data_IF_908334676631
#
_entry.id   IF_908334676631
#
_cell.length_a   1.000
_cell.length_b   1.000
_cell.length_c   1.000
_cell.angle_alpha   90.00
_cell.angle_beta   90.00
_cell.angle_gamma   90.00
#
_symmetry.space_group_name_H-M   'P 1'
#
loop_
_entity.id
_entity.type
_entity.pdbx_description
1 polymer ?
#
# COMPACT_ATOMS: atom_id res chain seq x y z
N UNK A 1 13.13 46.79 12.69
CA UNK A 1 12.17 45.58 13.09
C UNK A 1 12.16 44.98 12.39
N UNK A 2 12.62 44.00 11.15
CA UNK A 2 12.38 43.26 10.16
C UNK A 2 10.50 42.50 10.36
N UNK A 3 10.05 42.51 10.08
CA UNK A 3 8.93 41.66 9.81
C UNK A 3 9.05 40.54 9.46
N UNK A 4 8.73 39.69 9.70
CA UNK A 4 9.03 37.92 9.66
C UNK A 4 7.48 38.00 9.14
N UNK A 5 7.51 38.23 7.33
CA UNK A 5 6.79 37.70 6.87
C UNK A 5 6.17 36.35 6.38
N UNK A 6 5.37 36.22 7.60
CA UNK A 6 4.73 34.56 7.65
C UNK A 6 4.32 34.39 6.10
N UNK A 7 4.92 33.56 5.55
CA UNK A 7 4.25 33.26 4.11
C UNK A 7 3.00 32.22 4.27
N UNK A 8 2.16 32.78 3.05
CA UNK A 8 0.69 32.93 3.35
C UNK A 8 0.45 31.21 2.78
N UNK A 9 -0.58 30.29 3.93
CA UNK A 9 -0.55 29.19 3.58
C UNK A 9 -0.88 28.38 2.13
N UNK A 10 -1.26 29.36 1.44
CA UNK A 10 -0.89 28.52 -0.21
C UNK A 10 0.33 28.96 -0.90
N UNK A 11 1.29 30.33 -0.44
CA UNK A 11 2.63 30.27 -0.66
C UNK A 11 3.58 28.67 0.18
N UNK A 12 3.06 28.47 1.01
CA UNK A 12 3.89 27.38 1.94
C UNK A 12 3.45 25.95 1.08
N UNK A 13 1.99 25.66 0.31
CA UNK A 13 1.52 24.37 -0.44
C UNK A 13 2.38 24.52 -1.52
N UNK A 14 2.76 25.78 -2.13
CA UNK A 14 3.60 26.26 -3.58
C UNK A 14 5.01 25.69 -3.19
N UNK A 15 5.01 25.64 -2.13
CA UNK A 15 6.63 25.78 -2.00
C UNK A 15 7.09 24.39 -1.84
N UNK A 16 6.34 23.59 -1.16
CA UNK A 16 6.24 21.89 -0.83
C UNK A 16 6.07 21.29 -2.17
N UNK A 17 5.26 21.44 -2.90
CA UNK A 17 4.81 21.32 -4.55
C UNK A 17 6.14 21.20 -5.32
N UNK A 18 7.04 22.50 -5.54
CA UNK A 18 8.40 22.64 -5.55
C UNK A 18 9.37 21.67 -5.11
N UNK A 19 9.46 21.91 -4.34
CA UNK A 19 10.33 21.05 -3.35
C UNK A 19 10.06 18.95 -4.09
N UNK A 20 8.57 19.17 -3.82
CA UNK A 20 8.31 17.41 -4.24
C UNK A 20 8.89 17.42 -6.13
N UNK A 21 8.54 18.48 -7.10
CA UNK A 21 9.21 18.20 -7.91
C UNK A 21 10.53 18.29 -8.67
N UNK A 22 11.24 19.07 -7.87
CA UNK A 22 12.60 19.25 -7.39
C UNK A 22 13.70 17.85 -7.31
N UNK A 23 12.93 17.49 -5.95
CA UNK A 23 13.05 15.99 -5.86
C UNK A 23 13.25 14.91 -6.95
N UNK A 24 11.89 14.81 -7.05
CA UNK A 24 11.28 13.76 -8.43
C UNK A 24 12.43 14.40 -9.91
N UNK A 25 13.18 15.51 -9.84
CA UNK A 25 14.32 15.29 -11.13
C UNK A 25 15.44 14.83 -10.55
N UNK A 26 15.81 14.61 -9.83
CA UNK A 26 16.91 14.05 -8.65
C UNK A 26 16.55 12.82 -8.74
N UNK A 27 15.53 12.49 -8.56
CA UNK A 27 15.64 10.84 -8.68
C UNK A 27 15.82 10.78 -10.08
N UNK A 28 14.98 10.71 -10.76
CA UNK A 28 15.44 10.28 -11.81
C UNK A 28 16.46 10.58 -13.01
N UNK A 29 17.29 11.25 -12.18
CA UNK A 29 18.86 11.37 -12.87
C UNK A 29 19.77 10.56 -12.01
N UNK A 30 18.78 9.92 -10.68
CA UNK A 30 19.97 9.06 -10.20
C UNK A 30 19.27 7.58 -10.63
N UNK A 31 18.14 7.53 -11.37
CA UNK A 31 17.26 6.49 -11.65
C UNK A 31 18.46 6.24 -13.33
N UNK A 32 18.62 6.93 -14.10
CA UNK A 32 19.46 7.23 -15.38
C UNK A 32 20.58 6.43 -15.17
N UNK A 33 21.66 7.29 -13.95
CA UNK A 33 22.61 7.02 -13.57
C UNK A 33 22.76 5.11 -13.31
N UNK A 34 21.83 4.82 -12.40
CA UNK A 34 21.75 3.78 -11.98
C UNK A 34 21.44 2.69 -13.25
N UNK A 35 21.06 3.22 -14.34
CA UNK A 35 20.56 2.34 -15.50
C UNK A 35 22.16 2.16 -16.27
N UNK A 36 22.51 3.59 -16.58
CA UNK A 36 24.40 3.55 -16.83
C UNK A 36 25.46 2.44 -16.38
N UNK A 37 25.17 2.41 -14.71
CA UNK A 37 26.13 1.73 -14.59
C UNK A 37 25.75 0.21 -14.46
N UNK A 38 24.46 -0.01 -14.54
CA UNK A 38 23.89 -1.42 -15.18
C UNK A 38 24.40 -2.10 -15.94
N UNK A 39 24.71 -0.97 -16.97
CA UNK A 39 24.95 -1.45 -18.41
C UNK A 39 26.54 -1.99 -18.83
N UNK A 40 27.13 -1.32 -17.95
CA UNK A 40 28.59 -1.60 -17.93
C UNK A 40 29.15 -2.84 -17.44
N UNK A 41 30.39 -3.11 -17.42
CA UNK A 41 30.85 -4.75 -17.24
C UNK A 41 30.86 -5.03 -15.42
N UNK A 42 30.91 -6.18 -15.06
CA UNK A 42 30.52 -6.14 -14.02
C UNK A 42 32.11 -6.27 -12.91
N UNK A 43 32.61 -4.96 -12.26
CA UNK A 43 33.57 -4.91 -11.46
C UNK A 43 32.85 -4.34 -10.18
N UNK A 44 33.90 -4.31 -9.17
CA UNK A 44 33.47 -4.32 -7.64
C UNK A 44 33.41 -2.70 -7.41
N UNK A 45 34.10 -1.81 -8.05
CA UNK A 45 33.81 -0.24 -7.67
C UNK A 45 32.48 0.28 -8.38
N UNK A 46 32.32 -0.81 -9.67
CA UNK A 46 30.98 -0.21 -10.23
C UNK A 46 29.67 -0.84 -9.26
N UNK A 47 29.75 -1.88 -8.58
CA UNK A 47 29.07 -2.61 -7.84
C UNK A 47 28.58 -1.29 -6.62
N UNK A 48 29.62 -0.72 -6.09
CA UNK A 48 29.68 0.08 -4.57
C UNK A 48 29.16 0.96 -5.71
N UNK A 49 29.70 2.01 -6.63
CA UNK A 49 28.85 2.94 -7.08
C UNK A 49 27.41 2.92 -7.25
N UNK A 50 27.11 1.63 -7.80
CA UNK A 50 25.62 1.25 -8.05
C UNK A 50 24.98 1.50 -6.87
N UNK A 51 25.70 0.50 -5.72
CA UNK A 51 24.36 0.75 -4.55
C UNK A 51 24.24 2.04 -3.96
N UNK A 52 25.70 2.93 -3.72
CA UNK A 52 25.76 4.10 -3.79
C UNK A 52 24.71 5.22 -4.11
N UNK A 53 24.85 5.09 -5.80
CA UNK A 53 23.66 6.09 -6.62
C UNK A 53 22.20 5.57 -5.74
N UNK A 54 21.60 4.03 -5.50
CA UNK A 54 20.54 3.32 -5.13
C UNK A 54 20.28 3.75 -3.37
N UNK A 55 21.19 3.85 -2.41
CA UNK A 55 21.42 4.36 -1.67
C UNK A 55 20.78 6.01 -1.81
N UNK A 56 21.52 7.14 -2.64
CA UNK A 56 21.02 8.37 -2.85
C UNK A 56 19.63 8.53 -2.86
N UNK A 57 19.37 7.42 -4.27
CA UNK A 57 17.71 7.73 -5.27
C UNK A 57 16.67 7.25 -3.64
N UNK A 58 17.51 5.84 -2.38
CA UNK A 58 16.18 5.71 -1.52
C UNK A 58 15.99 6.82 -0.98
N UNK A 59 17.38 7.47 -0.75
CA UNK A 59 16.97 8.52 0.42
C UNK A 59 16.27 9.87 0.00
N UNK A 60 16.08 10.41 -1.01
CA UNK A 60 15.94 11.12 -2.08
C UNK A 60 13.90 10.68 -1.92
N UNK A 61 13.86 9.50 -2.56
CA UNK A 61 12.03 8.99 -2.32
C UNK A 61 12.08 9.66 -0.80
N UNK A 62 13.24 8.67 0.14
CA UNK A 62 12.39 8.94 1.80
C UNK A 62 11.85 10.75 1.95
N UNK A 63 12.78 11.21 1.19
CA UNK A 63 12.32 12.86 1.64
C UNK A 63 11.35 13.25 1.32
N UNK A 64 10.81 12.51 0.02
CA UNK A 64 9.87 13.00 -0.68
C UNK A 64 8.41 12.97 -0.26
N UNK A 65 8.44 11.49 0.04
CA UNK A 65 7.32 10.88 1.27
C UNK A 65 7.11 11.86 2.13
N UNK A 66 8.28 11.84 2.82
CA UNK A 66 8.21 13.05 4.15
C UNK A 66 7.49 13.66 3.62
N UNK A 67 7.68 14.88 2.61
CA UNK A 67 7.04 16.22 2.16
C UNK A 67 5.77 16.03 1.75
N UNK A 68 5.58 14.74 1.04
CA UNK A 68 4.22 14.54 0.53
C UNK A 68 3.38 14.23 2.13
N UNK A 69 3.35 13.48 2.91
CA UNK A 69 3.12 13.51 4.38
C UNK A 69 2.92 14.93 4.95
N UNK A 70 3.64 15.60 4.82
CA UNK A 70 3.53 17.22 5.53
C UNK A 70 2.45 17.91 4.80
N UNK A 71 2.56 17.53 3.35
CA UNK A 71 1.34 18.49 2.56
C UNK A 71 -0.15 18.11 3.03
N UNK A 72 -0.35 16.38 2.85
CA UNK A 72 -1.54 15.93 3.22
C UNK A 72 -2.15 16.60 4.85
N UNK A 73 -0.71 16.49 5.46
CA UNK A 73 -1.29 16.90 7.08
C UNK A 73 -1.72 18.67 6.99
N UNK A 74 -1.11 19.02 6.25
CA UNK A 74 -1.05 20.72 5.90
C UNK A 74 -3.07 20.67 5.82
N UNK A 75 -2.87 19.41 4.75
CA UNK A 75 -4.88 19.64 4.13
C UNK A 75 -5.32 19.42 4.63
N UNK A 76 -5.37 18.48 5.94
CA UNK A 76 -5.98 18.25 6.86
C UNK A 76 -6.17 19.40 7.60
N UNK A 77 -5.44 19.71 8.37
CA UNK A 77 -5.16 21.11 8.83
C UNK A 77 -6.41 21.93 8.32
N UNK A 78 -6.17 22.67 7.06
CA UNK A 78 -7.18 23.68 5.92
C UNK A 78 -8.95 23.49 6.56
N UNK A 79 -8.85 21.14 6.40
CA UNK A 79 -10.03 21.17 6.04
C UNK A 79 -10.64 21.19 7.36
N UNK A 80 -9.90 20.59 8.80
CA UNK A 80 -10.46 21.40 10.42
C UNK A 80 -10.92 22.29 10.07
N UNK A 81 -10.08 23.81 9.95
CA UNK A 81 -10.34 24.88 10.61
C UNK A 81 -11.97 24.88 9.28
N UNK A 82 -11.91 24.87 8.38
CA UNK A 82 -13.33 24.62 7.61
C UNK A 82 -14.49 24.20 8.11
N UNK A 83 -14.06 22.60 8.71
CA UNK A 83 -15.13 22.38 9.54
C UNK A 83 -15.68 23.18 10.77
N UNK A 84 -14.45 24.10 11.45
CA UNK A 84 -14.81 24.59 12.64
C UNK A 84 -15.82 25.51 11.93
N UNK A 85 -15.32 26.14 11.02
CA UNK A 85 -16.03 27.50 10.41
C UNK A 85 -17.49 27.50 9.90
N UNK A 86 -17.86 26.20 9.54
CA UNK A 86 -18.65 25.60 8.99
C UNK A 86 -19.84 25.16 10.05
N UNK A 87 -19.11 24.63 11.43
CA UNK A 87 -20.14 24.68 12.78
C UNK A 87 -20.17 26.02 13.50
N UNK A 88 -19.49 26.70 13.04
CA UNK A 88 -20.01 28.14 13.64
C UNK A 88 -20.62 29.26 13.20
N UNK A 89 -21.09 28.77 11.68
CA UNK A 89 -22.09 29.32 10.65
C UNK A 89 -23.78 28.68 11.30
N UNK A 90 -23.29 27.41 11.24
CA UNK A 90 -24.50 26.27 11.68
C UNK A 90 -25.01 26.92 13.38
N UNK A 91 -23.94 26.64 13.72
CA UNK A 91 -24.63 27.54 15.37
C UNK A 91 -25.36 28.71 15.17
N UNK A 92 -24.97 29.45 14.22
CA UNK A 92 -25.47 31.01 14.24
C UNK A 92 -26.83 30.97 13.18
N UNK A 93 -26.77 30.17 12.65
CA UNK A 93 -28.25 30.21 11.72
C UNK A 93 -29.21 29.47 12.62
N UNK A 94 -29.07 28.39 13.55
CA UNK A 94 -29.58 27.88 14.54
C UNK A 94 -30.54 29.03 15.32
N UNK A 95 -29.54 29.70 16.12
CA UNK A 95 -29.73 31.00 17.26
C UNK A 95 -30.83 31.66 16.49
N UNK A 96 -30.34 32.42 14.86
CA UNK A 96 -31.39 33.36 14.57
C UNK A 96 -32.64 32.41 14.62
N UNK A 97 -33.04 31.58 13.56
CA UNK A 97 -34.57 30.51 13.89
C UNK A 97 -35.11 30.59 15.21
N UNK A 98 -34.40 30.47 16.35
CA UNK A 98 -34.44 29.91 17.31
C UNK A 98 -34.97 31.48 18.02
N UNK A 99 -34.73 32.38 17.88
CA UNK A 99 -34.84 34.00 18.12
C UNK A 99 -35.90 34.05 16.91
N UNK A 100 -36.33 33.99 15.74
CA UNK A 100 -37.62 34.07 15.24
C UNK A 100 -38.49 33.47 15.70
N UNK A 101 -38.49 32.16 16.21
CA UNK A 101 -39.89 31.25 16.78
C UNK A 101 -40.21 32.09 18.01
N UNK A 102 -39.31 32.20 18.82
CA UNK A 102 -39.23 32.96 20.69
C UNK A 102 -40.11 34.44 20.06
N UNK A 103 -39.79 35.44 19.14
CA UNK A 103 -40.37 36.47 18.38
C UNK A 103 -42.14 36.08 17.74
N UNK A 104 -42.20 35.09 17.51
CA UNK A 104 -43.67 34.77 17.04
C UNK A 104 -44.48 34.29 18.27
N UNK A 105 -43.58 33.70 19.22
CA UNK A 105 -44.65 33.52 20.36
C UNK A 105 -44.93 34.80 21.36
N UNK A 106 -43.92 35.11 21.41
CA UNK A 106 -44.38 36.39 22.03
C UNK A 106 -45.11 37.76 21.20
N UNK A 107 -45.34 37.63 20.42
CA UNK A 107 -46.54 38.18 19.48
C UNK A 107 -47.57 37.55 18.83
N UNK A 108 -47.54 36.14 19.60
CA UNK A 108 -49.27 35.54 19.11
C UNK A 108 -49.89 35.47 20.86
N UNK A 109 -48.79 35.80 21.67
CA UNK A 109 -49.63 36.46 23.08
C UNK A 109 -50.25 37.85 22.84
N UNK A 110 -49.73 38.45 22.13
CA UNK A 110 -50.47 39.92 21.59
C UNK A 110 -51.45 39.74 20.63
N UNK A 111 -52.60 38.90 20.88
CA UNK A 111 -53.58 38.31 20.11
C UNK A 111 -53.96 39.37 18.61
N UNK A 112 -54.15 38.85 17.86
CA UNK A 112 -53.81 39.28 16.28
C UNK A 112 -54.40 40.20 16.01
N UNK A 113 -55.81 40.28 16.95
CA UNK A 113 -56.84 42.04 16.93
C UNK A 113 -56.16 43.27 17.36
N UNK A 114 -54.99 43.17 18.05
CA UNK A 114 -54.07 43.87 18.87
C UNK A 114 -52.85 44.44 17.69
N UNK A 115 -52.60 43.62 17.22
CA UNK A 115 -51.74 43.59 15.93
C UNK A 115 -52.24 44.91 14.45
N UNK A 116 -53.41 44.25 13.63
CA UNK A 116 -54.41 45.02 13.26
C UNK A 116 -54.85 46.42 13.26
N UNK A 117 -55.01 46.93 14.87
CA UNK A 117 -55.14 47.88 15.67
C UNK A 117 -53.84 48.66 15.08
N UNK A 118 -52.96 47.95 15.66
CA UNK A 118 -51.35 49.10 15.66
C UNK A 118 -50.97 49.07 14.27
N UNK A 119 -51.30 48.28 12.95
CA UNK A 119 -50.94 48.75 11.69
C UNK A 119 -52.12 49.52 10.77
N UNK A 120 -51.49 50.46 10.31
CA UNK A 120 -52.57 51.34 9.27
C UNK A 120 -52.98 50.64 8.22
N UNK A 121 -52.59 49.49 7.44
CA UNK A 121 -52.93 48.66 6.30
C UNK A 121 -52.56 47.20 6.39
N UNK A 122 -53.00 46.51 6.11
CA UNK A 122 -53.26 44.57 6.21
C UNK A 122 -52.00 44.70 4.81
N UNK A 123 -51.84 45.48 4.06
CA UNK A 123 -50.58 45.18 2.98
C UNK A 123 -49.53 44.65 3.86
N UNK A 124 -48.96 45.70 4.51
CA UNK A 124 -48.22 46.07 5.70
C UNK A 124 -47.82 44.70 6.42
N UNK A 125 -48.80 44.44 7.13
CA UNK A 125 -48.66 43.13 7.84
C UNK A 125 -48.34 41.69 6.98
N UNK A 126 -48.86 41.72 5.43
CA UNK A 126 -48.60 40.66 4.50
C UNK A 126 -47.22 40.69 4.14
N UNK A 127 -46.78 41.88 3.80
CA UNK A 127 -45.08 42.31 3.84
C UNK A 127 -44.19 41.64 4.12
N UNK A 128 -44.60 41.93 5.95
CA UNK A 128 -43.56 41.16 7.29
C UNK A 128 -43.50 39.93 7.18
N UNK A 129 -45.26 39.05 7.30
CA UNK A 129 -44.77 38.06 6.89
C UNK A 129 -44.17 37.04 5.92
N UNK A 130 -44.85 38.04 4.75
CA UNK A 130 -43.44 37.14 3.62
C UNK A 130 -41.89 37.28 3.52
N UNK A 131 -42.09 38.25 4.28
CA UNK A 131 -40.09 38.27 4.58
C UNK A 131 -40.14 37.48 5.59
N UNK A 132 -40.53 37.20 6.51
CA UNK A 132 -40.08 36.24 7.70
C UNK A 132 -39.94 34.89 6.90
N UNK A 133 -41.11 34.83 5.98
CA UNK A 133 -40.63 33.45 5.30
C UNK A 133 -39.93 33.43 4.06
N UNK A 134 -39.56 34.38 3.73
CA UNK A 134 -38.61 33.98 3.00
C UNK A 134 -36.79 33.93 3.84
N UNK A 135 -37.21 34.81 4.77
CA UNK A 135 -35.68 35.11 5.85
C UNK A 135 -35.38 33.00 6.00
N UNK A 136 -36.98 32.60 6.87
CA UNK A 136 -36.44 31.16 7.32
C UNK A 136 -36.14 30.58 5.63
N UNK A 137 -37.11 29.86 4.65
CA UNK A 137 -36.60 29.24 3.62
C UNK A 137 -34.88 29.78 3.04
N UNK A 138 -34.70 30.76 3.31
CA UNK A 138 -33.01 31.30 3.10
C UNK A 138 -32.54 30.64 4.08
N UNK A 139 -32.47 30.66 5.55
CA UNK A 139 -31.70 29.80 6.51
C UNK A 139 -31.66 28.53 6.46
N UNK A 140 -32.91 28.11 6.28
CA UNK A 140 -33.04 26.44 5.94
C UNK A 140 -32.21 25.94 4.42
N UNK A 141 -32.43 26.61 3.43
CA UNK A 141 -31.25 26.77 2.32
C UNK A 141 -29.70 26.60 2.99
N UNK A 142 -29.75 27.78 3.34
CA UNK A 142 -27.80 27.85 3.90
C UNK A 142 -27.55 26.20 4.85
N UNK A 143 -28.36 26.49 5.76
CA UNK A 143 -28.01 25.32 6.73
C UNK A 143 -28.01 23.28 5.99
N UNK A 144 -28.89 23.70 4.95
CA UNK A 144 -28.81 22.40 4.02
C UNK A 144 -27.19 22.36 3.44
N UNK A 145 -27.10 23.76 2.59
CA UNK A 145 -25.63 23.38 2.12
C UNK A 145 -24.55 23.38 2.85
N UNK A 146 -24.39 23.96 4.34
CA UNK A 146 -23.27 23.83 4.97
C UNK A 146 -23.06 22.15 5.63
N UNK A 147 -24.44 21.68 5.99
CA UNK A 147 -24.41 19.83 6.12
C UNK A 147 -23.93 19.65 4.77
N UNK A 148 -24.39 19.98 3.92
CA UNK A 148 -23.38 18.98 2.76
C UNK A 148 -22.07 19.49 2.72
N UNK A 149 -21.32 20.38 2.85
CA UNK A 149 -20.24 20.91 3.09
C UNK A 149 -19.57 19.91 3.47
N UNK A 150 -19.89 19.91 4.88
CA UNK A 150 -18.93 19.38 5.94
C UNK A 150 -19.08 17.84 5.94
N UNK A 151 -20.16 17.07 5.48
CA UNK A 151 -20.15 15.84 5.02
C UNK A 151 -18.56 15.51 3.87
N UNK A 152 -18.70 16.27 3.10
CA UNK A 152 -17.56 16.28 2.24
C UNK A 152 -16.29 16.42 2.16
N UNK A 153 -16.45 17.94 3.29
CA UNK A 153 -15.20 17.91 4.13
C UNK A 153 -14.31 16.87 5.21
N UNK A 154 -15.60 16.20 5.90
CA UNK A 154 -14.95 14.69 6.44
C UNK A 154 -15.04 13.63 5.37
N UNK A 155 -15.33 13.74 4.23
CA UNK A 155 -15.08 12.47 3.20
C UNK A 155 -13.96 12.83 3.05
N UNK A 156 -13.03 13.80 2.31
CA UNK A 156 -12.00 14.33 2.12
C UNK A 156 -11.02 14.27 2.94
N UNK A 157 -10.90 14.47 4.48
CA UNK A 157 -10.47 14.65 5.30
C UNK A 157 -10.02 12.74 5.42
N UNK A 158 -10.92 11.84 5.40
CA UNK A 158 -10.43 10.38 5.72
C UNK A 158 -9.93 9.72 4.64
N UNK A 159 -10.08 10.40 3.07
CA UNK A 159 -9.22 10.03 2.12
C UNK A 159 -7.71 10.95 2.88
N UNK A 160 -7.26 11.68 2.92
CA UNK A 160 -6.15 12.40 3.18
C UNK A 160 -5.68 11.46 4.59
N UNK A 161 -6.12 11.54 5.36
CA UNK A 161 -5.86 10.44 6.96
C UNK A 161 -5.22 9.28 6.02
N UNK A 162 -6.22 8.21 5.41
CA UNK A 162 -5.45 6.75 4.73
C UNK A 162 -4.40 7.18 3.80
N UNK A 163 -4.22 8.04 2.87
CA UNK A 163 -2.97 8.78 2.11
C UNK A 163 -1.61 8.57 3.30
N UNK A 164 -1.98 9.07 4.07
CA UNK A 164 -0.60 9.35 5.21
C UNK A 164 -0.56 8.02 5.42
N UNK A 165 -1.58 7.38 6.05
CA UNK A 165 -0.93 5.84 6.36
C UNK A 165 -0.02 5.11 5.40
N UNK A 166 -0.90 5.28 4.25
CA UNK A 166 -0.35 4.33 3.34
C UNK A 166 1.28 5.13 2.63
N UNK A 167 1.68 6.46 2.97
CA UNK A 167 2.79 7.00 2.90
C UNK A 167 3.69 6.76 3.99
N UNK A 168 2.90 6.73 5.43
CA UNK A 168 4.12 6.13 6.29
C UNK A 168 4.22 4.66 6.00
N UNK A 169 3.73 3.75 5.83
CA UNK A 169 3.91 2.31 5.00
C UNK A 169 5.05 2.14 4.19
N UNK A 170 4.43 3.19 3.19
CA UNK A 170 5.97 3.20 2.05
C UNK A 170 7.04 3.58 2.52
N UNK A 171 7.28 4.89 3.72
CA UNK A 171 8.59 5.28 4.17
C UNK A 171 9.20 4.09 5.04
N UNK A 172 8.53 3.69 5.49
CA UNK A 172 9.07 2.26 6.31
C UNK A 172 9.49 1.53 5.39
N UNK A 173 9.17 0.59 4.53
CA UNK A 173 9.82 -0.08 3.45
C UNK A 173 11.09 0.64 2.56
N UNK A 174 10.95 1.68 2.27
CA UNK A 174 12.30 2.43 2.13
C UNK A 174 13.24 2.76 2.95
N UNK A 175 13.20 2.91 3.96
CA UNK A 175 13.72 2.59 5.37
C UNK A 175 14.65 1.49 5.76
N UNK A 176 13.56 0.30 5.38
CA UNK A 176 14.22 -1.16 5.69
C UNK A 176 15.21 -1.31 4.27
N UNK A 177 14.72 -1.01 2.92
CA UNK A 177 15.44 -1.06 2.10
C UNK A 177 16.95 -0.04 1.63
N UNK A 178 17.04 0.85 2.52
CA UNK A 178 18.14 1.86 2.38
C UNK A 178 18.86 1.15 4.07
N UNK A 179 18.51 0.14 5.20
CA UNK A 179 19.43 -0.17 5.42
C UNK A 179 20.28 -1.34 4.87
N UNK A 180 19.42 -2.46 3.97
CA UNK A 180 19.79 -3.28 3.40
C UNK A 180 20.71 -2.93 2.57
N UNK A 181 20.61 -1.76 1.46
CA UNK A 181 21.73 -1.50 0.55
C UNK A 181 23.02 -1.26 1.61
N UNK A 182 22.65 -0.17 2.76
CA UNK A 182 24.07 0.08 3.35
C UNK A 182 24.71 -0.98 4.03
N UNK A 183 24.15 -2.14 4.60
CA UNK A 183 25.25 -3.58 4.94
C UNK A 183 25.73 -3.90 3.53
N UNK A 184 25.10 -4.04 2.24
CA UNK A 184 25.34 -4.56 1.14
C UNK A 184 26.65 -3.84 0.94
N UNK A 185 26.76 -2.50 0.95
CA UNK A 185 27.60 -1.66 0.15
C UNK A 185 28.78 -1.89 1.57
N UNK A 186 28.50 -1.55 2.66
CA UNK A 186 29.49 -2.41 3.72
C UNK A 186 30.66 -3.37 3.59
N UNK A 187 29.66 -4.54 3.29
CA UNK A 187 30.22 -6.06 2.85
C UNK A 187 31.47 -5.72 1.81
N UNK A 188 30.98 -5.26 0.54
CA UNK A 188 31.82 -4.72 -0.54
C UNK A 188 32.94 -3.57 -0.52
N UNK A 189 32.70 -2.89 0.19
CA UNK A 189 33.96 -2.36 0.46
C UNK A 189 35.20 -2.85 1.56
N UNK A 190 34.40 -3.24 2.37
CA UNK A 190 35.77 -4.49 2.96
C UNK A 190 36.17 -5.44 2.62
N UNK A 191 35.23 -6.07 1.23
CA UNK A 191 35.77 -6.84 0.34
C UNK A 191 36.91 -6.16 -0.25
N UNK A 192 36.38 -5.05 -1.07
CA UNK A 192 37.32 -4.24 -1.95
C UNK A 192 38.77 -4.20 -0.65
N UNK A 193 38.45 -3.55 0.43
CA UNK A 193 39.63 -3.38 1.48
C UNK A 193 40.41 -4.71 1.01
N UNK A 194 40.25 -5.95 1.83
CA UNK A 194 40.35 -7.09 2.13
C UNK A 194 41.19 -7.57 0.69
N UNK A 195 40.63 -7.52 -0.49
CA UNK A 195 41.19 -7.67 -1.90
C UNK A 195 42.55 -6.70 -2.15
N UNK A 196 42.72 -5.48 -1.62
CA UNK A 196 43.46 -4.49 -1.99
C UNK A 196 43.55 -4.30 -3.05
N UNK A 197 42.33 -3.77 -4.05
CA UNK A 197 41.87 -3.11 -4.75
C UNK A 197 42.18 -4.82 -6.27
N UNK A 198 42.83 -5.57 -6.18
CA UNK A 198 43.32 -7.07 -6.89
C UNK A 198 41.81 -7.06 -7.41
N UNK A 199 41.32 -6.50 -8.01
CA UNK A 199 40.23 -6.92 -9.19
C UNK A 199 40.76 -7.86 -9.68
N UNK A 200 41.44 -8.47 -10.61
CA UNK A 200 41.72 -9.57 -10.76
C UNK A 200 41.56 -10.53 -10.13
N UNK A 201 41.85 -10.82 -8.72
CA UNK A 201 41.90 -12.20 -7.79
C UNK A 201 39.99 -12.08 -7.17
N UNK A 202 39.53 -11.12 -7.17
CA UNK A 202 38.12 -11.06 -7.02
C UNK A 202 37.14 -11.34 -8.21
N UNK A 203 37.45 -10.81 -9.57
CA UNK A 203 37.00 -11.76 -11.21
C UNK A 203 37.29 -13.66 -10.65
N UNK A 204 38.88 -13.53 -10.31
CA UNK A 204 38.92 -15.20 -10.44
C UNK A 204 38.20 -15.86 -8.94
N UNK A 205 37.61 -15.27 -8.43
CA UNK A 205 37.60 -15.52 -6.79
C UNK A 205 35.94 -15.73 -7.67
N UNK A 206 35.10 -14.44 -8.17
CA UNK A 206 34.21 -14.59 -8.57
C UNK A 206 33.35 -15.61 -9.80
N UNK A 207 34.37 -15.86 -10.56
CA UNK A 207 34.23 -16.55 -11.59
C UNK A 207 34.27 -18.30 -11.25
N UNK A 208 35.43 -18.39 -9.74
CA UNK A 208 35.09 -19.75 -9.31
C UNK A 208 34.35 -19.76 -8.42
N UNK A 209 33.64 -18.96 -7.66
CA UNK A 209 32.52 -18.95 -6.30
C UNK A 209 31.25 -19.06 -7.41
N UNK A 210 30.97 -18.54 -8.70
CA UNK A 210 30.20 -18.75 -9.52
C UNK A 210 29.84 -20.23 -10.19
N UNK A 211 31.38 -20.53 -10.27
CA UNK A 211 31.43 -22.16 -11.10
C UNK A 211 30.79 -23.48 -9.81
N UNK A 212 31.63 -22.44 -8.46
CA UNK A 212 31.01 -23.30 -7.29
C UNK A 212 29.79 -22.69 -6.62
N UNK A 213 29.17 -21.74 -6.92
CA UNK A 213 27.62 -21.58 -6.82
C UNK A 213 27.16 -22.27 -8.00
N UNK A 214 27.09 -23.05 -8.88
CA UNK A 214 26.65 -23.64 -10.09
C UNK A 214 26.94 -24.60 -9.97
N UNK A 215 27.85 -25.21 -8.68
CA UNK A 215 28.31 -27.09 -9.44
C UNK A 215 27.27 -27.05 -7.03
N UNK A 216 27.50 -26.14 -6.34
CA UNK A 216 26.54 -25.94 -4.86
C UNK A 216 24.93 -25.39 -5.70
N UNK A 217 24.75 -25.03 -6.38
CA UNK A 217 23.23 -24.97 -7.11
C UNK A 217 23.12 -26.61 -7.55
N UNK A 218 24.49 -27.55 -7.58
CA UNK A 218 23.98 -28.43 -8.79
C UNK A 218 23.69 -29.75 -7.25
N UNK A 219 24.59 -29.28 -6.52
CA UNK A 219 24.82 -30.29 -5.20
C UNK A 219 23.64 -30.11 -3.76
N UNK A 220 23.50 -28.91 -4.03
CA UNK A 220 22.51 -28.38 -2.50
C UNK A 220 20.85 -28.11 -2.74
N UNK A 221 20.30 -29.01 -3.41
CA UNK A 221 19.04 -29.77 -3.44
C UNK A 221 19.16 -31.12 -4.31
N UNK A 222 19.66 -32.14 -3.75
CA UNK A 222 19.24 -33.57 -3.83
C UNK A 222 17.48 -33.63 -2.60
N UNK A 223 16.59 -33.91 -3.39
CA UNK A 223 15.60 -33.87 -3.14
C UNK A 223 15.50 -34.95 -2.48
N UNK A 224 15.68 -35.11 -0.85
CA UNK A 224 15.18 -36.25 -0.65
C UNK A 224 13.63 -35.83 0.02
N UNK A 225 12.97 -36.58 -0.46
CA UNK A 225 11.11 -36.42 0.14
C UNK A 225 10.45 -36.74 -0.66
N UNK A 226 10.71 -36.89 -2.21
CA UNK A 226 9.77 -37.26 -3.07
C UNK A 226 10.59 -37.68 -4.61
N UNK A 227 10.47 -38.76 -5.53
CA UNK A 227 11.18 -39.75 -5.88
C UNK A 227 10.93 -38.50 -7.41
N UNK A 228 11.45 -37.81 -7.56
CA UNK A 228 11.74 -36.82 -8.85
C UNK A 228 12.68 -35.60 -8.29
N UNK A 229 13.49 -36.00 -8.65
CA UNK A 229 14.63 -34.93 -8.36
C UNK A 229 15.06 -33.93 -9.18
N UNK A 230 14.67 -32.24 -8.67
CA UNK A 230 14.40 -31.27 -9.77
C UNK A 230 15.16 -30.11 -8.78
N UNK A 231 16.40 -29.63 -9.41
CA UNK A 231 17.21 -28.20 -9.46
C UNK A 231 16.60 -27.50 -8.85
N UNK A 232 16.89 -26.25 -8.26
CA UNK A 232 16.36 -24.90 -8.08
C UNK A 232 16.16 -24.09 -9.26
N UNK A 233 17.06 -23.95 -9.89
CA UNK A 233 17.17 -23.91 -11.42
C UNK A 233 15.77 -24.27 -12.26
N UNK A 234 15.80 -25.66 -12.23
CA UNK A 234 14.40 -25.99 -12.98
C UNK A 234 12.99 -25.85 -12.43
N UNK A 235 13.18 -25.81 -10.82
CA UNK A 235 12.27 -25.15 -10.70
C UNK A 235 11.50 -24.04 -10.46
N UNK A 236 12.39 -22.84 -10.54
CA UNK A 236 12.37 -21.30 -10.77
C UNK A 236 12.04 -21.50 -12.62
N UNK A 237 12.46 -22.11 -13.74
CA UNK A 237 11.61 -22.03 -14.69
C UNK A 237 10.62 -22.55 -15.00
N UNK A 238 10.07 -23.76 -13.90
CA UNK A 238 8.54 -24.06 -13.90
C UNK A 238 7.71 -22.89 -13.10
N UNK A 239 7.97 -22.01 -12.55
CA UNK A 239 7.53 -21.02 -11.30
C UNK A 239 7.67 -19.84 -12.80
N UNK A 240 8.56 -19.40 -13.58
CA UNK A 240 8.49 -18.85 -14.34
C UNK A 240 7.47 -18.61 -15.66
N UNK A 241 7.60 -20.00 -16.15
CA UNK A 241 6.61 -20.55 -17.18
C UNK A 241 4.98 -20.23 -17.03
N UNK A 242 4.91 -21.13 -15.14
CA UNK A 242 3.58 -20.84 -14.41
C UNK A 242 3.40 -19.19 -14.05
N UNK A 243 3.84 -18.37 -13.88
CA UNK A 243 4.24 -17.00 -13.99
C UNK A 243 3.57 -16.06 -14.72
N UNK A 244 4.43 -16.57 -16.19
CA UNK A 244 3.78 -15.81 -17.31
C UNK A 244 2.65 -16.25 -17.67
N UNK A 245 1.94 -17.18 -17.32
CA UNK A 245 0.65 -18.00 -17.59
C UNK A 245 -0.13 -17.39 -16.90
N UNK A 246 -0.33 -17.07 -15.54
CA UNK A 246 -1.31 -16.91 -14.67
C UNK A 246 -1.09 -15.44 -14.03
N UNK A 247 0.12 -14.45 -14.68
CA UNK A 247 0.17 -13.30 -13.99
C UNK A 247 0.55 -12.98 -12.51
N UNK A 248 1.29 -14.38 -11.82
CA UNK A 248 1.95 -14.28 -10.62
C UNK A 248 2.92 -14.34 -10.74
N UNK A 249 3.67 -13.64 -9.77
CA UNK A 249 5.34 -13.56 -9.49
C UNK A 249 5.93 -14.95 -9.22
N UNK A 250 6.97 -15.29 -9.83
CA UNK A 250 7.24 -16.42 -9.91
C UNK A 250 8.15 -16.59 -7.96
N UNK A 251 8.91 -15.55 -7.90
CA UNK A 251 9.10 -15.65 -6.03
C UNK A 251 8.18 -15.95 -5.27
N UNK A 252 6.98 -15.66 -5.78
CA UNK A 252 5.71 -16.28 -5.32
C UNK A 252 5.59 -17.61 -4.81
N UNK A 253 5.17 -18.10 -6.19
CA UNK A 253 4.93 -19.19 -6.41
C UNK A 253 5.77 -19.91 -5.94
N UNK A 254 7.24 -20.09 -5.42
CA UNK A 254 8.10 -20.65 -5.35
C UNK A 254 7.84 -20.38 -3.63
N UNK A 255 7.55 -19.32 -2.68
CA UNK A 255 7.24 -19.01 -1.60
C UNK A 255 6.42 -19.92 -0.64
N UNK A 256 4.99 -19.81 -1.95
CA UNK A 256 3.99 -20.58 -1.72
C UNK A 256 4.00 -22.39 -1.43
N UNK A 257 5.18 -22.81 -2.68
CA UNK A 257 5.59 -24.07 -3.00
C UNK A 257 6.21 -24.28 -1.39
N UNK A 258 7.22 -23.45 -0.89
CA UNK A 258 8.23 -23.82 0.28
C UNK A 258 7.07 -23.89 1.09
N UNK A 259 6.21 -23.09 1.95
CA UNK A 259 5.49 -22.92 3.00
C UNK A 259 4.20 -24.34 2.92
N UNK A 260 3.93 -24.49 1.66
CA UNK A 260 2.71 -25.49 1.84
C UNK A 260 2.78 -26.84 1.64
N UNK A 261 4.49 -26.80 1.37
CA UNK A 261 5.09 -28.45 0.76
C UNK A 261 6.43 -28.58 1.37
N UNK A 262 6.96 -27.45 1.64
CA UNK A 262 8.52 -27.33 2.27
C UNK A 262 9.18 -28.32 1.43
N UNK A 263 8.46 -27.96 -0.11
CA UNK A 263 10.09 -28.19 -1.32
C UNK A 263 9.27 -29.66 -1.77
N UNK A 264 7.87 -30.40 -1.29
CA UNK A 264 8.01 -31.72 -1.77
C UNK A 264 8.15 -32.35 -0.35
N UNK A 265 8.97 -31.58 0.60
CA UNK A 265 8.93 -32.56 2.15
C UNK A 265 7.71 -32.93 2.89
N UNK A 266 6.76 -32.37 2.27
CA UNK A 266 5.55 -32.37 3.00
C UNK A 266 4.21 -32.71 2.10
N UNK A 267 4.38 -33.88 1.48
CA UNK A 267 3.66 -34.37 0.91
C UNK A 267 2.82 -35.83 1.53
N UNK A 268 1.51 -36.11 1.41
CA UNK A 268 1.05 -37.42 2.28
C UNK A 268 1.75 -38.28 2.35
N UNK A 269 1.91 -38.88 3.64
CA UNK A 269 2.62 -39.83 3.96
C UNK A 269 2.14 -41.70 3.53
N UNK A 270 0.66 -41.47 3.09
CA UNK A 270 -0.35 -42.52 3.07
C UNK A 270 0.04 -43.10 1.77
N UNK A 271 -0.88 -44.42 1.66
CA UNK A 271 -0.96 -44.97 0.50
C UNK A 271 -2.39 -45.49 0.20
N UNK A 272 -2.71 -45.05 -1.66
CA UNK A 272 -3.89 -45.39 -1.90
C UNK A 272 -4.55 -46.25 -1.97
N UNK A 273 -4.18 -47.57 -1.60
CA UNK A 273 -4.47 -49.07 -0.78
C UNK A 273 -5.49 -49.25 0.43
N UNK A 274 -4.77 -48.20 1.47
CA UNK A 274 -4.70 -48.20 2.80
C UNK A 274 -5.89 -47.09 3.00
N UNK A 275 -5.39 -45.78 2.72
CA UNK A 275 -5.84 -44.27 3.35
C UNK A 275 -6.78 -43.90 2.19
N UNK A 276 -7.02 -44.07 0.88
CA UNK A 276 -8.40 -43.45 0.37
C UNK A 276 -9.03 -44.74 0.12
N UNK A 277 -10.31 -43.99 -0.27
CA UNK A 277 -11.48 -44.51 0.27
C UNK A 277 -12.11 -45.51 -1.57
N UNK A 278 -12.40 -46.91 -0.50
CA UNK A 278 -12.13 -47.70 -2.28
C UNK A 278 -12.76 -47.49 -3.18
N UNK A 279 -13.96 -46.43 -2.98
CA UNK A 279 -14.41 -45.78 -4.23
C UNK A 279 -13.55 -44.89 -5.22
N UNK A 280 -13.12 -44.24 -4.66
CA UNK A 280 -12.13 -43.63 -5.34
C UNK A 280 -10.65 -43.42 -5.77
N UNK A 281 -10.27 -45.14 -5.67
CA UNK A 281 -9.26 -45.63 -5.88
C UNK A 281 -8.69 -45.99 -7.79
N UNK A 282 -10.12 -46.28 -8.50
CA UNK A 282 -9.95 -46.59 -9.78
C UNK A 282 -9.70 -45.05 -10.12
N UNK A 283 -10.38 -44.33 -10.02
CA UNK A 283 -9.99 -42.74 -10.17
C UNK A 283 -8.44 -42.30 -10.24
N UNK A 284 -7.80 -42.57 -8.68
CA UNK A 284 -6.79 -41.97 -8.56
C UNK A 284 -5.80 -43.26 -9.68
N UNK A 285 -5.71 -44.02 -10.14
CA UNK A 285 -4.78 -45.02 -10.87
C UNK A 285 -5.27 -44.66 -12.15
N UNK A 286 -6.61 -43.86 -12.66
CA UNK A 286 -6.43 -43.30 -14.28
C UNK A 286 -5.66 -42.09 -13.81
N UNK A 287 -5.80 -41.07 -13.06
CA UNK A 287 -5.06 -40.08 -12.70
C UNK A 287 -3.81 -40.06 -13.00
N UNK A 288 -3.05 -41.24 -12.30
CA UNK A 288 -1.51 -41.55 -12.38
C UNK A 288 -0.92 -41.97 -13.77
N UNK A 289 -2.13 -42.36 -14.49
CA UNK A 289 -1.58 -43.37 -16.00
C UNK A 289 -1.74 -42.16 -16.62
N UNK A 290 -2.70 -40.67 -16.53
CA UNK A 290 -2.98 -39.91 -17.63
C UNK A 290 -1.38 -38.80 -17.28
N UNK A 291 -0.76 -39.05 -15.86
CA UNK A 291 0.26 -38.27 -15.39
C UNK A 291 1.46 -38.75 -15.88
N UNK A 292 1.60 -40.11 -16.41
CA UNK A 292 2.75 -40.89 -16.58
C UNK A 292 3.26 -41.10 -14.78
N UNK A 293 2.59 -41.02 -14.13
CA UNK A 293 3.22 -41.51 -12.31
C UNK A 293 2.62 -43.07 -12.01
N UNK A 294 3.12 -43.74 -10.82
CA UNK A 294 3.76 -45.22 -10.96
C UNK A 294 1.73 -45.13 -9.83
N UNK A 295 1.23 -45.24 -9.21
CA UNK A 295 0.35 -45.32 -8.54
C UNK A 295 1.09 -45.81 -6.90
N UNK A 296 1.50 -46.65 -7.27
CA UNK A 296 2.04 -47.50 -5.77
C UNK A 296 3.11 -46.83 -5.04
N UNK A 297 3.31 -45.92 -6.22
CA UNK A 297 4.75 -45.36 -5.28
C UNK A 297 3.93 -43.53 -5.46
N UNK A 298 2.91 -43.21 -5.56
CA UNK A 298 2.83 -41.88 -5.61
C UNK A 298 1.79 -41.73 -4.24
N UNK A 299 2.50 -40.71 -3.31
CA UNK A 299 2.22 -40.42 -2.28
C UNK A 299 0.44 -39.99 -2.14
N UNK A 300 0.02 -40.12 -0.77
CA UNK A 300 -1.48 -39.86 -0.91
C UNK A 300 -1.40 -39.22 0.43
N UNK A 301 -2.60 -38.41 1.20
CA UNK A 301 -2.82 -37.76 2.55
C UNK A 301 -3.17 -38.95 3.44
N UNK A 302 -2.82 -39.37 4.48
CA UNK A 302 -3.29 -40.34 5.45
C UNK A 302 -4.28 -40.73 6.08
N UNK A 303 -4.87 -41.52 6.21
CA UNK A 303 -6.77 -41.56 6.98
C UNK A 303 -6.76 -41.00 8.30
N UNK A 304 -7.05 -40.12 8.77
CA UNK A 304 -7.36 -39.28 10.01
C UNK A 304 -8.44 -40.62 10.17
N UNK A 305 -8.69 -40.46 11.64
CA UNK A 305 -9.07 -41.02 13.00
C UNK A 305 -10.65 -41.27 12.61
N UNK A 306 -11.36 -40.19 11.84
CA UNK A 306 -12.72 -39.92 11.68
C UNK A 306 -13.10 -39.98 10.22
N UNK A 307 -12.23 -40.32 9.19
CA UNK A 307 -12.37 -40.31 8.12
C UNK A 307 -12.11 -41.21 7.12
N UNK A 308 -11.72 -40.75 5.83
CA UNK A 308 -10.43 -41.03 5.01
C UNK A 308 -9.52 -40.09 4.57
N UNK A 309 -8.83 -40.45 3.61
CA UNK A 309 -7.62 -39.59 3.26
C UNK A 309 -7.61 -39.43 1.83
N UNK A 310 -6.49 -39.73 1.16
CA UNK A 310 -6.00 -40.17 -0.20
C UNK A 310 -6.00 -38.84 -0.94
N UNK A 311 -5.92 -37.81 -0.65
CA UNK A 311 -6.17 -36.77 -1.86
C UNK A 311 -4.53 -36.38 -1.71
N UNK A 312 -3.96 -36.24 -3.14
CA UNK A 312 -2.84 -35.99 -3.76
C UNK A 312 -2.19 -34.84 -3.84
N UNK A 313 -1.34 -33.96 -3.22
CA UNK A 313 -0.49 -32.82 -3.50
C UNK A 313 -0.13 -32.36 -2.28
N UNK A 314 0.17 -31.16 -2.20
CA UNK A 314 1.19 -30.82 -0.57
C UNK A 314 -0.05 -30.80 -0.08
N UNK A 315 0.49 -30.29 1.38
CA UNK A 315 -0.58 -30.44 2.24
C UNK A 315 -0.07 -29.50 4.19
N UNK A 316 -0.46 -28.86 4.44
CA UNK A 316 -0.04 -28.22 5.53
C UNK A 316 -0.22 -29.03 7.01
#
# INVERSE_FOLDING_TARGET
MGGDSLASPDELKENLRRQIDDLQNQINQYRENISGLQSQGKSLNREISLLDSKMKSTALEIKRTDLSIQQAEMEIGNKNTALEEAEKKLGREREIIAQSIRQIDERDEQGILEMILKNQKLSDLFEEVNSLRDIQESIQKSMAEIEILKVDLANDKEILEGKIEELGELKNLQQIQKKALVSQQEEKKNLLAQTKGQESDYQKLLQKASQDAAAIRNNLYLLEGSGVSMSLEKAYNYAKLAGDLTGVRPAFLLAVLKKESSWGGNVGTGTWRKDMRPADRDAFVLICEKLGLNPDTTPVSKKPWYGWGGAMGPWL
#
